data_IF_576197743729
#
_entry.id   IF_576197743729
#
_cell.length_a   1.000
_cell.length_b   1.000
_cell.length_c   1.000
_cell.angle_alpha   90.00
_cell.angle_beta   90.00
_cell.angle_gamma   90.00
#
_symmetry.space_group_name_H-M   'P 1'
#
loop_
_entity.id
_entity.type
_entity.pdbx_description
1 polymer ?
#
# COMPACT_ATOMS: atom_id res chain seq x y z
N UNK A 1 11.80 -10.98 32.63
CA UNK A 1 12.66 -12.23 31.42
C UNK A 1 12.75 -11.59 30.08
N UNK A 2 14.18 -11.80 29.78
CA UNK A 2 14.17 -11.59 28.53
C UNK A 2 13.65 -12.46 27.63
N UNK A 3 12.28 -11.97 26.88
CA UNK A 3 12.05 -13.22 26.00
C UNK A 3 12.99 -13.23 24.31
N UNK A 4 13.35 -14.47 24.27
CA UNK A 4 14.51 -14.63 23.10
C UNK A 4 13.73 -14.60 21.94
N UNK A 5 14.16 -14.00 21.05
CA UNK A 5 13.48 -14.01 19.10
C UNK A 5 12.54 -14.71 18.40
N UNK A 6 13.36 -15.93 19.14
CA UNK A 6 12.95 -17.13 19.05
C UNK A 6 11.65 -17.57 19.80
N UNK A 7 11.41 -17.78 20.95
CA UNK A 7 10.13 -17.98 21.20
C UNK A 7 9.13 -16.71 21.27
N UNK A 8 9.17 -15.61 20.28
CA UNK A 8 8.45 -14.66 20.14
C UNK A 8 7.62 -15.53 18.75
N UNK A 9 8.75 -15.92 17.79
CA UNK A 9 8.79 -16.63 16.43
C UNK A 9 7.78 -18.20 16.85
N UNK A 10 8.41 -18.87 17.88
CA UNK A 10 7.48 -19.96 18.41
C UNK A 10 5.90 -20.03 18.88
N UNK A 11 5.55 -18.29 19.90
CA UNK A 11 4.62 -18.08 20.07
C UNK A 11 3.78 -17.39 18.90
N UNK A 12 4.30 -17.33 17.88
CA UNK A 12 3.20 -16.47 16.88
C UNK A 12 2.60 -17.67 15.33
N UNK A 13 4.04 -18.56 15.64
CA UNK A 13 3.67 -20.03 15.12
C UNK A 13 2.64 -20.68 15.29
N UNK A 14 2.69 -21.21 16.61
CA UNK A 14 1.81 -21.94 16.95
C UNK A 14 0.24 -21.19 17.56
N UNK A 15 -0.02 -20.19 17.24
CA UNK A 15 -1.12 -18.83 17.34
C UNK A 15 -1.96 -19.44 15.62
N UNK A 16 -0.73 -19.41 14.85
CA UNK A 16 -1.51 -19.49 13.42
C UNK A 16 -1.86 -20.72 12.90
N UNK A 17 -1.03 -21.81 13.39
CA UNK A 17 -1.22 -23.22 13.35
C UNK A 17 -3.02 -23.50 13.63
N UNK A 18 -3.19 -22.47 15.02
CA UNK A 18 -4.34 -23.01 15.74
C UNK A 18 -5.21 -22.15 15.09
N UNK A 19 -5.15 -20.84 14.54
CA UNK A 19 -6.17 -20.36 13.58
C UNK A 19 -6.46 -21.37 12.44
N UNK A 20 -5.55 -21.49 11.88
CA UNK A 20 -5.67 -22.91 10.47
C UNK A 20 -7.04 -23.79 10.88
N UNK A 21 -6.14 -24.15 11.96
CA UNK A 21 -6.93 -25.91 12.62
C UNK A 21 -8.45 -25.66 12.80
N UNK A 22 -8.88 -24.45 13.49
CA UNK A 22 -9.95 -24.21 13.78
C UNK A 22 -10.97 -23.70 12.30
N UNK A 23 -10.39 -22.95 11.72
CA UNK A 23 -10.75 -22.41 10.55
C UNK A 23 -11.19 -23.65 9.08
N UNK A 24 -10.32 -24.97 8.92
CA UNK A 24 -10.87 -25.86 8.77
C UNK A 24 -11.65 -26.48 9.06
N UNK A 25 -12.06 -26.64 10.70
CA UNK A 25 -13.05 -26.98 10.78
C UNK A 25 -14.33 -26.68 10.70
N UNK A 26 -14.68 -25.54 10.95
CA UNK A 26 -15.49 -24.44 10.78
C UNK A 26 -15.84 -24.61 8.89
N UNK A 27 -15.44 -24.46 8.38
CA UNK A 27 -15.46 -24.68 7.04
C UNK A 27 -16.07 -26.08 6.60
N UNK A 28 -15.33 -27.03 6.99
CA UNK A 28 -15.60 -28.59 6.93
C UNK A 28 -16.35 -29.38 7.50
N UNK A 29 -17.21 -28.74 8.46
CA UNK A 29 -17.62 -29.36 9.78
C UNK A 29 -19.54 -29.59 9.44
N UNK A 30 -19.73 -28.82 8.39
CA UNK A 30 -20.88 -28.35 8.00
C UNK A 30 -21.48 -29.58 7.02
N UNK A 31 -21.62 -30.83 7.49
CA UNK A 31 -22.61 -32.01 6.50
C UNK A 31 -23.83 -31.28 6.86
N UNK A 32 -24.69 -31.45 6.22
CA UNK A 32 -26.25 -31.02 6.74
C UNK A 32 -27.01 -32.53 5.79
N UNK A 33 -27.62 -33.19 6.78
CA UNK A 33 -28.39 -34.59 6.07
C UNK A 33 -29.12 -34.40 5.75
N UNK A 34 -29.65 -35.11 4.19
CA UNK A 34 -30.28 -35.48 2.82
C UNK A 34 -31.55 -35.59 3.14
N UNK A 35 -32.57 -34.81 2.84
CA UNK A 35 -34.18 -35.01 2.84
C UNK A 35 -34.50 -35.33 1.31
N UNK A 36 -34.68 -36.43 1.38
CA UNK A 36 -35.86 -36.75 0.13
C UNK A 36 -36.75 -36.41 -0.25
N UNK A 37 -37.46 -35.64 -1.22
CA UNK A 37 -38.87 -35.77 -1.28
C UNK A 37 -38.61 -35.67 -2.97
N UNK A 38 -39.72 -36.68 -3.94
CA UNK A 38 -39.55 -36.87 -5.06
C UNK A 38 -41.33 -35.91 -5.90
N UNK A 39 -40.95 -36.06 -7.25
CA UNK A 39 -41.60 -36.01 -8.34
C UNK A 39 -41.13 -35.26 -9.68
N UNK A 40 -40.46 -36.01 -10.74
CA UNK A 40 -40.88 -35.83 -11.62
C UNK A 40 -41.62 -35.39 -12.79
N UNK A 41 -41.17 -34.22 -13.54
CA UNK A 41 -41.20 -34.54 -15.50
C UNK A 41 -40.58 -33.83 -16.13
N UNK A 42 -39.83 -34.27 -17.17
CA UNK A 42 -38.56 -34.18 -18.20
C UNK A 42 -38.49 -33.18 -19.53
N UNK A 43 -37.83 -32.42 -19.64
CA UNK A 43 -37.26 -32.69 -21.36
C UNK A 43 -36.44 -31.54 -21.70
N UNK A 44 -34.87 -31.97 -21.09
CA UNK A 44 -34.20 -31.68 -22.22
C UNK A 44 -34.06 -30.80 -23.56
N UNK A 45 -32.86 -30.74 -24.29
CA UNK A 45 -31.61 -31.08 -24.15
C UNK A 45 -30.07 -30.62 -24.25
N UNK A 46 -29.18 -31.10 -24.32
CA UNK A 46 -27.63 -30.83 -24.14
C UNK A 46 -26.87 -30.58 -24.88
N UNK A 47 -25.36 -29.95 -25.10
CA UNK A 47 -24.58 -30.34 -25.53
C UNK A 47 -23.44 -29.57 -24.75
N UNK A 48 -22.28 -30.83 -24.63
CA UNK A 48 -21.14 -30.56 -23.26
C UNK A 48 -19.76 -29.04 -24.09
N UNK A 49 -19.02 -29.24 -23.00
CA UNK A 49 -17.94 -30.10 -22.51
C UNK A 49 -17.45 -28.43 -21.51
N UNK A 50 -16.85 -29.12 -20.82
CA UNK A 50 -16.14 -30.30 -19.90
C UNK A 50 -16.28 -30.02 -18.16
N UNK A 51 -15.23 -29.95 -17.68
CA UNK A 51 -14.53 -29.46 -16.36
C UNK A 51 -13.72 -28.14 -15.78
N UNK A 52 -14.30 -27.52 -14.85
CA UNK A 52 -13.17 -26.11 -14.11
C UNK A 52 -14.08 -25.47 -13.22
N UNK A 53 -13.83 -25.86 -11.68
CA UNK A 53 -15.11 -25.37 -10.88
C UNK A 53 -14.26 -25.49 -9.45
N UNK A 54 -12.94 -25.39 -9.28
CA UNK A 54 -12.13 -25.43 -8.10
C UNK A 54 -11.23 -24.47 -7.88
N UNK A 55 -10.76 -24.28 -8.93
CA UNK A 55 -9.19 -23.31 -8.43
C UNK A 55 -9.39 -21.22 -9.21
N UNK A 56 -10.25 -21.39 -10.19
CA UNK A 56 -10.87 -19.90 -10.36
C UNK A 56 -10.45 -19.32 -9.30
N UNK A 57 -11.88 -19.83 -8.13
CA UNK A 57 -12.44 -19.07 -6.67
C UNK A 57 -10.97 -18.89 -5.97
N UNK A 58 -9.60 -19.68 -6.11
CA UNK A 58 -8.98 -19.48 -5.19
C UNK A 58 -8.04 -18.29 -5.43
N UNK A 59 -7.57 -18.44 -6.98
CA UNK A 59 -6.98 -17.31 -7.62
C UNK A 59 -7.89 -15.95 -7.23
N UNK A 60 -8.86 -15.80 -7.74
CA UNK A 60 -10.15 -14.56 -7.02
C UNK A 60 -9.71 -14.15 -5.59
N UNK A 61 -9.57 -14.89 -4.87
CA UNK A 61 -9.15 -14.98 -3.19
C UNK A 61 -7.75 -14.22 -2.94
N UNK A 62 -6.93 -15.33 -3.38
CA UNK A 62 -5.42 -14.44 -3.56
C UNK A 62 -5.24 -13.12 -4.12
N UNK A 63 -5.67 -12.75 -5.10
CA UNK A 63 -5.83 -11.70 -5.91
C UNK A 63 -6.47 -10.28 -4.52
N UNK A 64 -7.60 -10.56 -4.33
CA UNK A 64 -8.13 -9.87 -3.14
C UNK A 64 -7.50 -9.82 -2.12
N UNK A 65 -6.61 -10.54 -1.70
CA UNK A 65 -6.27 -10.51 -0.22
C UNK A 65 -4.57 -9.61 -0.50
N UNK A 66 -4.38 -9.47 -2.07
CA UNK A 66 -3.06 -8.69 -2.28
C UNK A 66 -3.78 -7.53 -2.35
N UNK A 67 -4.33 -7.29 -3.28
CA UNK A 67 -4.96 -5.93 -2.95
C UNK A 67 -5.07 -5.03 -1.68
N UNK A 68 -5.81 -5.99 -0.74
CA UNK A 68 -6.24 -5.95 1.02
C UNK A 68 -4.95 -5.47 1.29
N UNK A 69 -3.83 -6.20 1.16
CA UNK A 69 -2.56 -6.13 1.43
C UNK A 69 -1.41 -4.76 1.13
N UNK A 70 -1.93 -4.75 -0.28
CA UNK A 70 -1.65 -3.25 -0.75
C UNK A 70 -2.15 -1.99 -0.50
N UNK A 71 -3.41 -2.34 -0.27
CA UNK A 71 -4.20 -1.12 0.21
C UNK A 71 -3.59 -0.33 1.85
N UNK A 72 -3.68 -1.73 2.62
CA UNK A 72 -2.69 -1.69 3.84
C UNK A 72 -1.34 -0.97 3.69
N UNK A 73 -0.59 -1.33 3.13
CA UNK A 73 0.60 -0.81 2.70
C UNK A 73 0.56 0.55 2.54
N UNK A 74 -0.38 0.93 1.78
CA UNK A 74 -0.82 2.60 1.08
C UNK A 74 -0.80 3.14 2.29
N UNK A 75 -2.09 2.73 3.33
CA UNK A 75 -2.69 3.34 4.19
C UNK A 75 -1.66 3.76 5.50
N UNK A 76 -0.74 2.47 5.81
CA UNK A 76 0.52 2.66 6.69
C UNK A 76 1.74 2.02 6.23
N UNK A 77 2.52 2.49 5.85
CA UNK A 77 3.36 2.54 5.19
C UNK A 77 4.64 1.77 5.72
N UNK A 78 4.63 0.54 5.90
CA UNK A 78 5.76 -0.05 7.45
C UNK A 78 6.33 -0.88 6.60
N UNK A 79 7.72 -1.26 6.90
CA UNK A 79 8.53 -2.95 6.16
C UNK A 79 7.29 -4.14 6.60
N UNK A 80 6.66 -4.12 7.74
CA UNK A 80 5.69 -4.93 7.97
C UNK A 80 4.50 -5.21 6.69
N UNK A 81 3.85 -3.75 6.78
CA UNK A 81 2.73 -4.11 5.49
C UNK A 81 2.96 -4.35 4.03
N UNK A 82 4.45 -3.48 3.98
CA UNK A 82 5.25 -3.51 2.35
C UNK A 82 5.72 -5.40 2.61
N UNK A 83 6.06 -5.95 3.18
CA UNK A 83 6.50 -7.67 3.31
C UNK A 83 5.21 -8.82 3.29
N UNK A 84 3.93 -8.25 3.95
CA UNK A 84 2.94 -8.82 3.55
C UNK A 84 1.85 -9.26 2.71
N UNK A 85 2.27 -7.52 2.04
CA UNK A 85 1.53 -7.55 0.50
C UNK A 85 2.83 -7.93 0.00
N UNK A 86 3.88 -7.93 -0.60
CA UNK A 86 4.14 -9.14 -1.16
C UNK A 86 4.45 -10.63 -0.94
N UNK A 87 4.63 -11.03 -0.11
CA UNK A 87 3.76 -12.05 0.14
C UNK A 87 2.56 -12.50 -0.28
N UNK A 88 1.31 -11.75 -0.18
CA UNK A 88 0.51 -12.07 -0.56
C UNK A 88 0.49 -11.72 -2.60
N UNK A 89 1.26 -11.34 -3.18
CA UNK A 89 1.37 -10.84 -4.61
C UNK A 89 2.11 -12.16 -5.03
N UNK A 90 3.29 -12.83 -4.28
CA UNK A 90 4.12 -13.85 -4.08
C UNK A 90 3.12 -15.11 -4.46
N UNK A 91 2.14 -15.49 -4.11
CA UNK A 91 1.14 -16.38 -3.93
C UNK A 91 -0.08 -16.59 -5.12
N UNK A 92 0.07 -15.39 -5.90
CA UNK A 92 -0.81 -15.18 -7.26
C UNK A 92 0.25 -16.23 -8.17
N UNK A 93 -0.69 -16.93 -9.00
CA UNK A 93 -0.43 -17.31 -10.02
C UNK A 93 0.10 -16.52 -11.54
N UNK A 94 -1.17 -15.62 -11.45
CA UNK A 94 -1.63 -14.69 -12.89
C UNK A 94 -0.39 -14.15 -12.68
N UNK A 95 0.57 -14.06 -13.50
CA UNK A 95 1.58 -13.33 -13.58
C UNK A 95 1.16 -11.97 -13.94
N UNK A 96 0.19 -11.32 -14.81
CA UNK A 96 -0.52 -10.05 -15.36
C UNK A 96 -0.85 -9.31 -13.95
N UNK A 97 -1.51 -10.22 -13.33
CA UNK A 97 -2.23 -9.36 -12.03
C UNK A 97 -0.71 -9.46 -10.82
N UNK A 98 -0.52 -10.27 -10.72
CA UNK A 98 0.96 -10.12 -9.87
C UNK A 98 1.93 -8.91 -10.25
N UNK A 99 2.06 -8.40 -11.86
CA UNK A 99 2.88 -7.81 -12.47
C UNK A 99 2.22 -6.46 -11.88
N UNK A 100 0.80 -6.35 -12.02
CA UNK A 100 0.11 -4.90 -12.11
C UNK A 100 0.16 -4.35 -10.19
N UNK A 101 0.15 -5.58 -9.42
CA UNK A 101 0.37 -5.36 -7.81
C UNK A 101 1.45 -5.41 -7.19
N UNK A 102 2.90 -5.51 -8.31
CA UNK A 102 3.99 -5.14 -7.51
C UNK A 102 3.90 -3.69 -8.25
N UNK A 103 3.68 -3.50 -9.47
CA UNK A 103 4.15 -2.10 -9.99
C UNK A 103 3.16 -1.23 -8.77
N UNK A 104 2.50 -1.50 -8.63
CA UNK A 104 1.67 -1.01 -7.19
C UNK A 104 2.25 -0.56 -6.12
N UNK A 105 3.11 -1.35 -5.37
CA UNK A 105 3.82 -1.19 -4.29
C UNK A 105 5.25 -0.81 -4.76
N UNK A 106 5.85 -0.73 -5.69
CA UNK A 106 6.58 -0.05 -6.58
C UNK A 106 6.77 1.11 -6.61
N UNK A 107 5.48 1.65 -6.81
CA UNK A 107 5.06 2.78 -6.96
C UNK A 107 4.36 3.95 -5.32
N UNK A 108 4.07 3.25 -4.77
CA UNK A 108 3.81 3.61 -3.28
C UNK A 108 5.28 3.71 -2.47
N UNK A 109 6.48 3.09 -2.88
CA UNK A 109 7.63 2.84 -2.55
C UNK A 109 8.38 4.22 -3.01
N UNK A 110 8.31 4.50 -4.07
CA UNK A 110 8.68 5.59 -5.27
C UNK A 110 8.16 6.64 -4.13
N UNK A 111 6.60 6.60 -4.41
CA UNK A 111 6.09 8.16 -3.71
C UNK A 111 6.62 8.37 -2.31
N UNK A 112 6.39 7.51 -1.75
CA UNK A 112 7.29 7.87 -0.29
C UNK A 112 8.98 8.31 -0.10
N UNK A 113 9.26 7.26 -1.05
CA UNK A 113 11.01 7.95 -1.04
C UNK A 113 10.75 9.52 -1.58
N UNK A 114 10.08 10.00 -3.00
CA UNK A 114 10.12 11.39 -3.25
C UNK A 114 9.26 12.45 -1.83
N UNK A 115 8.25 11.88 -1.01
CA UNK A 115 7.58 12.79 0.10
C UNK A 115 9.44 13.25 1.27
N UNK A 116 9.95 11.95 1.44
CA UNK A 116 11.14 11.88 2.55
C UNK A 116 11.65 12.94 1.52
N UNK A 117 12.55 13.16 0.52
CA UNK A 117 13.55 13.74 -0.45
C UNK A 117 12.80 15.43 -0.21
N UNK A 118 11.63 15.23 -0.91
CA UNK A 118 10.70 16.63 -0.84
C UNK A 118 10.64 17.52 1.19
N UNK A 119 10.36 16.59 1.67
CA UNK A 119 10.93 16.89 3.10
C UNK A 119 11.86 17.63 3.96
N UNK A 120 12.79 16.50 3.17
CA UNK A 120 14.08 17.58 3.31
C UNK A 120 14.92 18.37 2.97
N UNK A 121 14.31 18.64 1.63
CA UNK A 121 14.38 19.48 0.89
C UNK A 121 14.18 20.81 1.16
N UNK A 122 12.63 20.83 1.67
CA UNK A 122 12.20 22.29 2.07
C UNK A 122 12.39 22.59 3.79
N UNK A 123 12.93 21.12 4.24
CA UNK A 123 14.00 21.73 5.64
C UNK A 123 14.80 22.61 5.18
N UNK A 124 15.87 21.82 4.42
CA UNK A 124 17.02 23.22 3.93
C UNK A 124 16.58 24.41 3.40
N UNK A 125 15.16 24.52 3.20
CA UNK A 125 15.07 26.07 2.45
C UNK A 125 14.27 26.67 3.51
N UNK A 126 13.97 26.08 4.17
CA UNK A 126 12.94 26.72 5.75
C UNK A 126 14.46 27.46 7.07
N UNK A 127 15.28 26.28 6.97
CA UNK A 127 16.83 26.73 7.32
C UNK A 127 17.42 27.79 6.80
N UNK A 128 17.74 27.54 5.43
CA UNK A 128 19.20 27.96 4.94
C UNK A 128 18.24 28.81 3.66
N UNK A 129 17.49 30.39 4.05
CA UNK A 129 16.62 30.54 3.21
C UNK A 129 17.20 31.66 1.77
N UNK A 130 17.88 30.66 1.03
CA UNK A 130 18.58 31.35 -0.32
C UNK A 130 17.87 30.57 -1.20
N UNK A 131 18.16 31.33 -2.48
CA UNK A 131 16.92 30.68 -3.37
C UNK A 131 17.71 29.59 -4.38
N UNK A 132 18.73 29.09 -4.08
CA UNK A 132 19.20 27.54 -4.47
C UNK A 132 18.49 26.27 -3.92
N UNK A 133 18.32 26.80 -2.25
CA UNK A 133 17.62 25.92 -1.57
C UNK A 133 16.25 25.64 -2.23
N UNK A 134 15.56 26.90 -2.15
CA UNK A 134 14.16 27.01 -2.96
C UNK A 134 13.82 26.19 -4.41
N UNK A 135 15.24 26.52 -5.29
CA UNK A 135 15.40 25.41 -6.50
C UNK A 135 15.24 23.92 -5.62
N UNK A 136 16.28 23.60 -5.25
CA UNK A 136 15.89 22.47 -4.81
C UNK A 136 14.85 21.82 -4.19
N UNK A 137 13.97 22.40 -3.20
CA UNK A 137 12.88 22.07 -2.90
C UNK A 137 11.63 22.07 -3.62
N UNK A 138 11.68 22.75 -4.35
CA UNK A 138 10.61 22.98 -5.80
C UNK A 138 10.74 21.77 -6.48
N UNK A 139 11.76 21.41 -6.96
CA UNK A 139 11.91 20.25 -7.69
C UNK A 139 11.51 19.04 -7.29
N UNK A 140 12.11 18.80 -5.72
CA UNK A 140 11.66 17.81 -5.27
C UNK A 140 10.33 17.38 -4.83
N UNK A 141 9.25 18.53 -4.56
CA UNK A 141 7.90 18.90 -4.12
C UNK A 141 7.53 18.56 -6.18
N UNK A 142 7.68 19.07 -6.87
CA UNK A 142 7.66 18.58 -8.32
C UNK A 142 7.06 17.23 -8.60
N UNK A 143 8.08 16.45 -8.03
CA UNK A 143 8.07 14.58 -8.30
C UNK A 143 6.76 13.96 -7.93
N UNK A 144 6.32 14.65 -6.80
CA UNK A 144 5.39 14.21 -5.91
C UNK A 144 4.13 13.95 -6.83
N UNK A 145 3.31 12.76 -6.46
CA UNK A 145 2.27 12.21 -7.03
C UNK A 145 0.96 12.63 -5.79
N UNK A 146 1.26 12.55 -5.00
CA UNK A 146 -0.28 12.87 -3.68
C UNK A 146 -0.12 14.14 -4.08
N UNK A 147 -1.17 14.62 -4.20
CA UNK A 147 -1.57 15.95 -4.66
C UNK A 147 -1.62 17.20 -3.68
N UNK A 148 -1.98 16.31 -2.35
CA UNK A 148 -3.04 16.72 -1.73
C UNK A 148 -0.95 17.04 -0.16
N UNK A 149 -0.80 16.29 -0.22
CA UNK A 149 0.83 16.46 0.06
C UNK A 149 1.92 17.78 -0.65
N UNK A 150 1.76 17.24 -1.84
CA UNK A 150 2.39 18.39 -2.95
C UNK A 150 2.00 19.84 -2.65
N UNK A 151 0.64 20.08 -2.40
CA UNK A 151 -0.09 21.38 -2.07
C UNK A 151 0.34 21.91 -0.50
N UNK A 152 0.47 21.39 0.53
CA UNK A 152 0.89 20.81 1.57
C UNK A 152 2.39 21.77 1.85
N UNK A 153 3.10 21.05 1.30
CA UNK A 153 4.95 21.49 0.86
C UNK A 153 4.99 22.69 0.23
N UNK A 154 4.18 22.68 -0.96
CA UNK A 154 4.09 23.84 -1.94
C UNK A 154 3.80 25.00 -0.82
N UNK A 155 2.85 25.12 -0.10
CA UNK A 155 2.71 25.92 1.22
C UNK A 155 2.96 26.53 1.80
N UNK A 156 3.77 25.63 2.59
CA UNK A 156 5.27 25.87 2.82
C UNK A 156 6.33 26.62 2.78
N UNK A 157 6.73 26.08 1.21
CA UNK A 157 7.64 27.03 0.67
C UNK A 157 7.70 28.64 0.17
N UNK A 158 6.07 28.53 -0.16
CA UNK A 158 5.87 29.92 -0.63
C UNK A 158 6.38 31.13 0.52
N UNK A 159 6.11 30.19 1.83
CA UNK A 159 6.40 31.10 2.94
C UNK A 159 8.01 31.96 3.27
N UNK A 160 8.87 30.76 2.59
CA UNK A 160 9.94 31.05 2.42
C UNK A 160 10.17 31.55 1.35
N UNK A 161 9.67 31.97 0.33
CA UNK A 161 10.12 32.93 -0.62
C UNK A 161 9.40 33.65 -0.78
N UNK A 162 8.35 34.04 0.36
CA UNK A 162 7.89 35.49 0.56
C UNK A 162 8.80 35.97 1.66
N UNK A 163 9.67 35.11 2.62
CA UNK A 163 10.90 35.75 3.74
C UNK A 163 11.87 36.57 2.76
N UNK A 164 12.02 35.23 1.76
CA UNK A 164 13.67 35.99 0.76
C UNK A 164 13.11 37.58 0.37
N UNK A 165 12.37 37.06 -0.24
CA UNK A 165 11.56 38.64 -1.50
C UNK A 165 11.82 40.01 -0.16
N UNK A 166 10.88 39.83 1.08
CA UNK A 166 11.14 40.35 1.70
C UNK A 166 11.85 40.95 2.54
N UNK A 167 12.77 40.52 2.66
CA UNK A 167 14.75 40.63 3.22
C UNK A 167 15.17 41.16 1.89
N UNK A 168 15.39 40.34 0.72
CA UNK A 168 15.79 41.50 -0.70
C UNK A 168 15.36 42.75 -0.83
N UNK A 169 13.80 43.19 -0.61
CA UNK A 169 13.28 44.37 -0.28
C UNK A 169 13.86 45.25 0.38
N UNK A 170 14.26 44.79 1.67
CA UNK A 170 14.59 45.92 2.45
C UNK A 170 16.46 46.22 2.29
N UNK A 171 16.90 45.27 1.48
CA UNK A 171 18.21 45.30 1.54
C UNK A 171 17.95 46.78 0.06
N UNK A 172 17.33 46.92 -0.49
CA UNK A 172 17.07 47.77 -1.41
C UNK A 172 16.39 49.31 -1.68
N UNK A 173 15.84 49.41 0.01
CA UNK A 173 15.40 51.03 0.22
C UNK A 173 17.25 51.77 1.08
N UNK A 174 17.17 52.45 0.24
CA UNK A 174 17.85 53.70 0.30
C UNK A 174 17.34 54.06 1.91
N UNK A 175 18.16 54.08 2.97
CA UNK A 175 18.23 55.44 4.23
C UNK A 175 18.34 56.37 3.70
N UNK A 176 17.61 57.46 3.76
CA UNK A 176 16.87 58.23 3.31
C UNK A 176 17.06 58.99 4.90
N UNK A 177 18.41 59.73 5.17
CA UNK A 177 19.01 60.86 6.15
C UNK A 177 18.40 62.15 6.01
#
# INVERSE_FOLDING_TARGET
MKTSKNELVYLILSIIVIAFAGFIYIAFGRTNPVANLDNNQTTQIETSTETTTTEDNQEDELIAIAQEKTTAYQQNPTDETRNAAQIAIDMINDDTKKQELQTSIDAITSELTNQANAETALANAEAYQVQANVDLAQNAINTLTDATKKAELQARLDVVIANINAYNQSLVTPTVE
#
